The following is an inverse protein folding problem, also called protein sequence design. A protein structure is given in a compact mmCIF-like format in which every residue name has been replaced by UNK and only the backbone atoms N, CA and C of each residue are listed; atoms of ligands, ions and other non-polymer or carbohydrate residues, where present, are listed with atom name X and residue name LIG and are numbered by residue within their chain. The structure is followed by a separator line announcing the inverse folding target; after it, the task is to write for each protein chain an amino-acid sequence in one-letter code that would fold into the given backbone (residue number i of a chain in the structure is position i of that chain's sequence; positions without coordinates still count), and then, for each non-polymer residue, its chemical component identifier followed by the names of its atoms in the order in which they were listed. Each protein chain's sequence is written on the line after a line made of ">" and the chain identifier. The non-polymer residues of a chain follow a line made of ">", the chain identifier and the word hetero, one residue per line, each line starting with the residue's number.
data_IF_612440063708
#
_entry.id   IF_612440063708
#
_cell.length_a   1.000
_cell.length_b   1.000
_cell.length_c   1.000
_cell.angle_alpha   90.00
_cell.angle_beta   90.00
_cell.angle_gamma   90.00
#
_symmetry.space_group_name_H-M   'P 1'
#
loop_
_entity.id
_entity.type
_entity.pdbx_description
1 polymer ?
#
# COMPACT_ATOMS: atom_id res chain seq x y z
N UNK A 1 -10.76 -6.29 -5.98
CA UNK A 1 -9.67 -6.14 -5.06
C UNK A 1 -10.01 -4.55 -4.43
N UNK A 2 -9.59 -5.15 -2.96
CA UNK A 2 -9.80 -3.68 -1.75
C UNK A 2 -8.72 -3.40 -1.47
N UNK A 3 -8.17 -2.42 -1.31
CA UNK A 3 -6.93 -1.62 -0.69
C UNK A 3 -7.12 -0.62 0.41
N UNK A 4 -6.98 -0.85 1.83
CA UNK A 4 -7.18 -0.04 3.07
C UNK A 4 -5.50 0.49 3.38
N UNK A 5 -5.15 1.47 3.71
CA UNK A 5 -4.26 2.10 4.26
C UNK A 5 -4.71 2.42 5.75
N UNK A 6 -3.90 2.38 6.67
CA UNK A 6 -3.89 1.85 8.55
C UNK A 6 -2.74 2.64 8.48
N UNK A 7 -2.73 3.95 9.27
CA UNK A 7 -1.60 4.64 10.05
C UNK A 7 -1.47 3.95 11.40
N UNK A 8 -0.51 3.74 11.61
CA UNK A 8 0.39 3.19 13.01
C UNK A 8 0.78 4.02 13.97
N UNK A 9 0.40 4.53 14.81
CA UNK A 9 1.55 5.02 15.80
C UNK A 9 2.36 6.19 15.58
N UNK A 10 3.49 6.51 16.68
CA UNK A 10 4.53 7.94 16.63
C UNK A 10 5.34 7.68 15.70
N UNK A 11 5.69 6.78 15.21
CA UNK A 11 6.66 6.53 14.15
C UNK A 11 5.74 6.66 12.84
N UNK A 12 5.91 7.53 11.72
CA UNK A 12 5.25 7.22 10.47
C UNK A 12 5.39 6.23 9.86
N UNK A 13 4.00 5.27 10.24
CA UNK A 13 4.10 4.04 9.77
C UNK A 13 2.83 3.67 9.49
N UNK A 14 2.92 3.27 8.11
CA UNK A 14 1.71 2.66 7.33
C UNK A 14 1.41 1.54 6.91
N UNK A 15 0.17 0.95 7.10
CA UNK A 15 0.16 -0.39 6.71
C UNK A 15 -0.88 -0.54 5.24
N UNK A 16 -0.42 -0.91 4.16
CA UNK A 16 -0.99 -1.64 2.89
C UNK A 16 -2.10 -2.44 3.41
N UNK A 17 -3.13 -2.96 3.73
CA UNK A 17 -4.17 -4.00 3.32
C UNK A 17 -5.09 -4.56 2.16
N UNK A 18 -4.61 -5.74 1.40
CA UNK A 18 -5.21 -6.07 0.77
C UNK A 18 -6.68 -6.98 0.59
N UNK A 19 -7.86 -7.05 0.45
CA UNK A 19 -8.96 -8.54 0.43
C UNK A 19 -8.93 -8.28 -1.09
N UNK A 20 -10.10 -9.05 -0.90
CA UNK A 20 -10.67 -9.30 -2.88
C UNK A 20 -11.82 -10.59 -2.46
N UNK A 21 -12.35 -10.17 -3.43
CA UNK A 21 -13.70 -11.01 -4.01
C UNK A 21 -13.53 -12.39 -4.42
N UNK A 22 -12.56 -12.21 -5.09
CA UNK A 22 -12.51 -13.07 -6.35
C UNK A 22 -10.63 -13.36 -5.92
N UNK A 23 -9.86 -14.57 -6.45
CA UNK A 23 -8.73 -15.00 -6.68
C UNK A 23 -7.76 -13.96 -7.00
N UNK A 24 -6.88 -13.46 -6.31
CA UNK A 24 -5.91 -12.17 -6.91
C UNK A 24 -4.43 -12.98 -7.12
N UNK A 25 -3.53 -12.53 -8.16
CA UNK A 25 -1.90 -13.02 -8.19
C UNK A 25 -1.31 -12.04 -8.51
N UNK A 26 0.41 -12.13 -8.74
CA UNK A 26 1.14 -11.12 -8.65
C UNK A 26 0.76 -10.02 -7.83
N UNK A 27 0.42 -9.53 -7.05
CA UNK A 27 -0.31 -8.26 -6.05
C UNK A 27 1.31 -7.50 -6.04
N UNK A 28 1.36 -6.31 -6.70
CA UNK A 28 2.68 -5.79 -6.83
C UNK A 28 2.55 -4.19 -6.16
N UNK A 29 2.59 -3.56 -4.94
CA UNK A 29 2.37 -1.98 -5.01
C UNK A 29 3.65 -0.83 -4.55
N UNK A 30 3.72 -0.05 -5.47
CA UNK A 30 4.71 0.51 -5.44
C UNK A 30 3.89 2.05 -5.02
N UNK A 31 5.00 2.81 -4.17
CA UNK A 31 4.49 4.05 -3.63
C UNK A 31 5.72 4.73 -3.71
N UNK A 32 5.41 6.28 -3.89
CA UNK A 32 6.18 7.43 -3.42
C UNK A 32 5.49 8.70 -3.14
N UNK A 33 6.64 9.23 -2.51
CA UNK A 33 6.35 10.33 -1.27
C UNK A 33 6.71 11.59 -1.71
N UNK A 34 6.83 12.70 -1.71
CA UNK A 34 7.49 14.05 -1.65
C UNK A 34 9.04 14.15 -1.68
N UNK A 35 9.37 15.02 -2.18
CA UNK A 35 11.09 15.21 -2.15
C UNK A 35 11.61 15.09 -0.74
N UNK A 36 10.60 16.01 -0.23
CA UNK A 36 11.29 16.44 1.77
C UNK A 36 11.09 15.10 2.45
N UNK A 37 10.44 13.81 1.93
CA UNK A 37 10.20 12.45 2.51
C UNK A 37 10.92 11.79 1.86
N UNK A 38 11.21 10.94 3.12
CA UNK A 38 11.76 9.07 2.63
C UNK A 38 10.97 7.90 2.86
N UNK A 39 10.65 7.27 1.89
CA UNK A 39 9.89 6.27 2.15
C UNK A 39 10.86 4.49 1.91
N UNK A 40 10.55 4.05 3.08
CA UNK A 40 11.02 2.37 3.21
C UNK A 40 10.11 1.42 3.30
N UNK A 41 9.84 0.86 1.73
CA UNK A 41 8.88 -0.04 1.77
C UNK A 41 9.42 -1.74 2.05
N UNK A 42 8.65 -2.44 3.20
CA UNK A 42 8.85 -3.79 4.14
C UNK A 42 8.24 -4.52 2.85
N UNK A 43 8.97 -6.23 2.95
CA UNK A 43 8.21 -7.10 2.04
C UNK A 43 6.43 -7.42 2.58
N UNK A 44 5.96 -7.31 1.17
CA UNK A 44 4.63 -7.83 1.25
C UNK A 44 4.46 -9.51 1.71
N UNK A 45 3.54 -9.33 2.34
CA UNK A 45 3.21 -10.88 3.07
C UNK A 45 3.11 -12.23 2.26
N UNK A 46 2.23 -11.22 1.25
CA UNK A 46 1.76 -12.30 0.27
C UNK A 46 1.31 -11.50 -1.16
N UNK A 47 2.08 -12.43 -2.10
CA UNK A 47 1.64 -11.94 -3.34
C UNK A 47 0.83 -12.52 -4.19
N UNK A 48 -0.50 -13.08 -3.61
CA UNK A 48 -1.45 -13.84 -3.92
C UNK A 48 -2.45 -13.89 -2.84
N UNK A 49 -3.54 -13.69 -3.10
CA UNK A 49 -4.75 -13.93 -2.14
C UNK A 49 -6.20 -14.65 -3.20
N UNK A 50 -6.86 -15.69 -1.92
CA UNK A 50 -7.78 -16.06 -2.07
C UNK A 50 -9.25 -15.03 -1.44
N UNK A 51 -10.30 -15.34 -1.93
CA UNK A 51 -11.60 -14.30 -1.06
C UNK A 51 -11.49 -15.09 0.71
N UNK A 52 -11.79 -14.21 1.65
CA UNK A 52 -11.41 -14.23 2.64
C UNK A 52 -9.64 -14.34 3.56
N UNK A 53 -9.14 -14.23 2.90
CA UNK A 53 -7.36 -13.96 2.95
C UNK A 53 -7.36 -12.28 2.81
N UNK A 54 -6.19 -12.31 3.76
CA UNK A 54 -5.47 -11.00 3.81
C UNK A 54 -4.22 -10.89 3.42
N UNK A 55 -3.40 -9.79 2.14
CA UNK A 55 -1.99 -9.78 2.06
C UNK A 55 -2.03 -7.81 2.95
N UNK A 56 -0.83 -7.80 3.63
CA UNK A 56 -0.02 -6.92 3.83
C UNK A 56 1.13 -6.56 3.95
N UNK A 57 1.24 -5.23 3.67
CA UNK A 57 2.94 -4.57 3.49
C UNK A 57 2.92 -3.38 4.56
N UNK A 58 3.88 -3.54 5.06
CA UNK A 58 4.23 -2.37 6.16
C UNK A 58 5.29 -0.89 4.87
N UNK A 59 4.86 0.19 5.32
CA UNK A 59 5.92 1.17 4.98
C UNK A 59 6.29 2.22 6.51
N UNK A 60 7.04 2.34 5.75
CA UNK A 60 8.33 3.41 7.04
C UNK A 60 8.38 4.91 5.99
N UNK A 61 7.54 6.03 6.71
CA UNK A 61 7.89 7.40 5.95
C UNK A 61 8.58 8.42 7.28
N UNK A 62 9.82 8.86 6.68
CA UNK A 62 10.58 9.79 7.58
C UNK A 62 10.63 10.75 7.00
N UNK A 63 10.90 12.04 7.67
CA UNK A 63 11.00 13.25 7.30
C UNK A 63 9.61 13.96 7.22
N UNK A 64 8.43 13.58 7.74
CA UNK A 64 7.48 14.54 7.66
C UNK A 64 7.70 15.75 8.98
N UNK A 65 7.29 16.56 8.33
CA UNK A 65 7.58 17.88 9.33
C UNK A 65 6.42 17.60 10.22
N UNK A 66 6.30 18.03 11.17
CA UNK A 66 5.69 18.29 12.68
C UNK A 66 4.29 18.93 12.65
N UNK A 67 3.97 19.45 11.51
CA UNK A 67 2.50 20.37 11.22
C UNK A 67 2.34 19.53 9.42
N UNK A 68 3.27 18.64 9.21
CA UNK A 68 3.02 17.93 8.07
C UNK A 68 1.96 16.10 8.03
N UNK A 69 1.82 15.85 6.78
CA UNK A 69 0.68 14.93 6.45
C UNK A 69 1.68 14.11 5.78
N UNK A 70 1.50 13.03 5.92
CA UNK A 70 1.91 11.68 4.99
C UNK A 70 1.15 11.84 3.53
N UNK A 71 1.86 12.11 2.47
CA UNK A 71 1.02 11.75 1.24
C UNK A 71 1.73 10.67 0.47
N UNK A 72 1.04 9.58 -0.08
CA UNK A 72 2.04 8.88 -0.78
C UNK A 72 1.07 9.07 -2.49
N UNK A 73 1.90 8.80 -3.69
CA UNK A 73 0.85 8.16 -4.49
C UNK A 73 1.07 6.77 -4.83
N UNK A 74 0.45 6.07 -5.06
CA UNK A 74 0.40 4.70 -4.85
C UNK A 74 0.24 3.77 -6.66
N UNK A 75 1.02 3.03 -6.39
CA UNK A 75 0.85 2.41 -7.64
C UNK A 75 0.42 1.03 -7.23
N UNK A 76 -0.76 0.53 -7.89
CA UNK A 76 -1.09 -1.21 -7.43
C UNK A 76 -1.27 -1.83 -8.81
N UNK A 77 -0.66 -2.66 -9.03
CA UNK A 77 -0.63 -4.23 -9.89
C UNK A 77 -0.90 -5.45 -9.67
N UNK A 78 -1.99 -6.28 -10.11
CA UNK A 78 -2.32 -7.56 -9.61
C UNK A 78 -2.71 -8.32 -11.06
N UNK A 79 -2.96 -9.60 -11.04
CA UNK A 79 -3.79 -10.28 -12.21
C UNK A 79 -5.05 -10.71 -11.17
N UNK A 80 -6.01 -10.90 -12.37
CA UNK A 80 -7.39 -11.43 -11.93
C UNK A 80 -7.44 -11.81 -13.09
N UNK A 81 -8.27 -13.18 -13.41
CA UNK A 81 -7.98 -14.57 -14.27
C UNK A 81 -6.96 -14.19 -15.20
N UNK A 82 -6.07 -14.42 -15.01
CA UNK A 82 -5.05 -14.12 -15.97
C UNK A 82 -4.64 -12.74 -16.55
N UNK A 83 -5.57 -11.72 -16.30
CA UNK A 83 -5.33 -10.23 -16.94
C UNK A 83 -4.68 -9.62 -15.84
N UNK A 84 -3.99 -8.76 -16.22
CA UNK A 84 -3.46 -7.59 -15.40
C UNK A 84 -4.40 -6.59 -15.08
N UNK A 85 -4.32 -6.25 -13.79
CA UNK A 85 -5.19 -4.71 -13.81
C UNK A 85 -4.34 -3.86 -12.59
N UNK A 86 -4.09 -2.64 -13.57
CA UNK A 86 -3.29 -1.48 -12.47
C UNK A 86 -4.04 -0.13 -12.64
N UNK A 87 -4.11 0.32 -11.25
CA UNK A 87 -4.53 1.20 -10.61
C UNK A 87 -3.66 2.25 -10.06
N UNK A 88 -3.76 3.51 -9.96
CA UNK A 88 -3.13 4.36 -9.30
C UNK A 88 -4.02 5.66 -8.58
N UNK A 89 -3.51 5.86 -7.27
CA UNK A 89 -4.02 6.62 -6.24
C UNK A 89 -3.13 7.62 -5.62
N UNK A 90 -3.53 8.28 -5.23
CA UNK A 90 -3.09 9.37 -4.00
C UNK A 90 -3.52 9.56 -2.82
N UNK A 91 -2.79 8.55 -2.02
CA UNK A 91 -3.49 8.93 0.12
C UNK A 91 -2.46 9.95 0.88
N UNK A 92 -3.46 10.68 1.18
CA UNK A 92 -3.17 11.56 2.11
C UNK A 92 -3.70 11.25 3.80
N UNK A 93 -3.00 11.53 4.58
CA UNK A 93 -2.81 11.21 5.96
C UNK A 93 -4.27 12.31 6.17
N UNK A 94 -5.06 11.24 6.92
CA UNK A 94 -6.55 12.32 7.33
C UNK A 94 -5.84 13.03 8.69
#
# INVERSE_FOLDING_TARGET
>A
MALNILSHGADVTEQACFTCTTDVQHIMLQAAVPKTQQLQMLPLSKSSIVPGEQATQNMRISGVSTNGKVRLRIRLSYHVHGEEVRDQLDWMQP
#
